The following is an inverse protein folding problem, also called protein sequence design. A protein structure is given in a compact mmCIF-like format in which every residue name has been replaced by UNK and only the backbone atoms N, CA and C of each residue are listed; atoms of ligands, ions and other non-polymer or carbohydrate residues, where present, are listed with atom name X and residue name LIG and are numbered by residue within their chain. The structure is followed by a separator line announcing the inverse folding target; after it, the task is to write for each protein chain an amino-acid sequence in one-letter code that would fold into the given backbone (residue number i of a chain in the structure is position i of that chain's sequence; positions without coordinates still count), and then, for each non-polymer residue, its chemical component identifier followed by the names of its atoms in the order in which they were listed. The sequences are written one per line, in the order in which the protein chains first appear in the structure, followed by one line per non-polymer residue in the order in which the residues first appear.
data_IF_275292732006
#
_entry.id   IF_275292732006
#
_cell.length_a   1.000
_cell.length_b   1.000
_cell.length_c   1.000
_cell.angle_alpha   90.00
_cell.angle_beta   90.00
_cell.angle_gamma   90.00
#
_symmetry.space_group_name_H-M   'P 1'
#
loop_
_entity.id
_entity.type
_entity.pdbx_description
1 polymer ?
#
# COMPACT_ATOMS: atom_id res chain seq x y z
N UNK A 1 9.51 43.24 5.24
CA UNK A 1 8.34 41.64 5.04
C UNK A 1 8.57 41.15 5.90
N UNK A 2 7.85 40.74 6.99
CA UNK A 2 7.56 39.67 8.51
C UNK A 2 8.03 38.04 7.89
N UNK A 3 9.02 37.76 8.56
CA UNK A 3 9.23 35.90 8.28
C UNK A 3 8.20 35.52 9.17
N UNK A 4 7.14 34.75 8.83
CA UNK A 4 6.15 33.71 9.46
C UNK A 4 6.64 32.35 10.33
N UNK A 5 7.23 32.01 11.24
CA UNK A 5 7.73 30.92 11.39
C UNK A 5 6.34 30.04 12.26
N UNK A 6 5.58 29.21 11.68
CA UNK A 6 4.52 28.54 12.73
C UNK A 6 5.26 26.83 12.87
N UNK A 7 4.24 26.74 13.88
CA UNK A 7 4.65 25.37 14.44
C UNK A 7 4.72 23.87 12.95
N UNK A 8 3.86 24.06 12.78
CA UNK A 8 4.04 23.24 11.16
C UNK A 8 4.96 23.79 10.17
N UNK A 9 4.92 24.89 9.97
CA UNK A 9 5.53 25.67 8.67
C UNK A 9 7.40 24.92 8.89
N UNK A 10 7.86 25.00 10.00
CA UNK A 10 9.01 24.82 10.82
C UNK A 10 9.44 23.17 10.84
N UNK A 11 8.23 22.35 10.95
CA UNK A 11 8.30 20.96 10.87
C UNK A 11 8.32 20.63 9.80
N UNK A 12 7.20 20.60 8.81
CA UNK A 12 7.29 20.71 7.73
C UNK A 12 8.84 20.75 6.40
N UNK A 13 9.52 22.46 7.03
CA UNK A 13 10.98 22.36 6.08
C UNK A 13 11.60 21.90 6.77
N UNK A 14 11.85 21.47 7.68
CA UNK A 14 12.43 20.68 8.11
C UNK A 14 12.75 18.93 7.56
N UNK A 15 11.35 18.40 7.40
CA UNK A 15 11.33 17.01 6.61
C UNK A 15 11.97 17.33 5.19
N UNK A 16 11.53 18.12 4.27
CA UNK A 16 11.89 18.38 3.09
C UNK A 16 13.52 18.55 3.49
N UNK A 17 14.33 20.06 3.75
CA UNK A 17 15.81 19.70 3.77
C UNK A 17 16.06 18.47 4.15
N UNK A 18 15.61 17.81 5.07
CA UNK A 18 16.21 16.85 5.50
C UNK A 18 16.22 15.34 4.12
N UNK A 19 15.04 15.28 3.68
CA UNK A 19 14.86 14.35 2.35
C UNK A 19 15.68 15.05 1.04
N UNK A 20 15.77 16.34 1.27
CA UNK A 20 16.88 16.75 -0.01
C UNK A 20 18.17 16.56 0.59
N UNK A 21 18.31 16.46 1.53
CA UNK A 21 19.71 15.69 2.11
C UNK A 21 20.01 14.02 1.88
N UNK A 22 19.44 13.71 1.89
CA UNK A 22 19.47 12.28 1.15
C UNK A 22 19.08 12.14 0.41
N UNK A 23 18.35 12.64 -0.68
CA UNK A 23 18.43 12.86 -1.90
C UNK A 23 19.69 12.86 -2.31
N UNK A 24 20.49 14.23 -2.07
CA UNK A 24 21.93 14.52 -2.43
C UNK A 24 22.65 13.38 -2.06
N UNK A 25 23.13 12.80 -1.40
CA UNK A 25 23.76 12.13 -0.46
C UNK A 25 23.48 10.40 -0.80
N UNK A 26 22.28 10.55 -1.58
CA UNK A 26 22.03 8.95 -2.15
C UNK A 26 22.97 8.68 -3.33
N UNK A 27 23.01 7.35 -3.35
CA UNK A 27 24.26 6.67 -4.70
C UNK A 27 23.48 6.06 -5.01
N UNK A 28 23.39 5.66 -6.97
CA UNK A 28 22.75 5.32 -7.44
C UNK A 28 23.76 4.24 -8.03
N UNK A 29 23.14 2.98 -7.69
CA UNK A 29 23.60 1.33 -8.05
C UNK A 29 22.32 0.92 -9.26
N UNK A 30 23.47 0.00 -9.97
CA UNK A 30 22.68 -0.92 -11.25
C UNK A 30 22.41 -2.38 -10.77
N UNK A 31 21.44 -2.61 -11.18
CA UNK A 31 21.48 -4.38 -11.27
C UNK A 31 20.99 -4.65 -12.56
N UNK A 32 21.21 -6.01 -13.07
CA UNK A 32 20.20 -6.26 -13.81
C UNK A 32 19.27 -7.58 -13.60
N UNK A 33 18.02 -7.92 -13.73
CA UNK A 33 17.40 -9.06 -13.92
C UNK A 33 17.08 -9.85 -14.88
N UNK A 34 16.48 -11.37 -14.64
CA UNK A 34 16.08 -12.04 -15.95
C UNK A 34 14.35 -12.23 -15.83
N UNK A 35 13.85 -12.24 -16.38
CA UNK A 35 12.20 -12.39 -16.54
C UNK A 35 12.32 -13.58 -18.15
N UNK A 36 11.85 -14.39 -17.87
CA UNK A 36 11.31 -15.72 -19.02
C UNK A 36 9.70 -15.74 -18.93
N UNK A 37 9.36 -15.97 -20.05
CA UNK A 37 8.01 -16.48 -20.20
C UNK A 37 7.96 -18.03 -20.71
N UNK A 38 7.39 -18.62 -19.94
CA UNK A 38 7.10 -20.48 -20.08
C UNK A 38 5.67 -20.50 -20.67
N UNK A 39 5.75 -21.77 -21.54
CA UNK A 39 4.39 -21.95 -22.04
C UNK A 39 4.37 -24.15 -22.44
N UNK A 40 3.89 -24.59 -21.81
CA UNK A 40 3.62 -25.78 -22.02
C UNK A 40 3.73 -26.55 -23.38
N UNK A 41 3.51 -25.42 -23.92
CA UNK A 41 3.13 -26.10 -25.36
C UNK A 41 3.08 -24.90 -26.21
N UNK A 42 4.00 -25.26 -26.95
CA UNK A 42 3.83 -23.41 -28.42
C UNK A 42 2.99 -22.23 -28.34
N UNK A 43 1.35 -23.19 -28.35
CA UNK A 43 0.12 -22.26 -28.86
C UNK A 43 -0.78 -22.23 -27.13
N UNK A 44 0.15 -22.41 -25.83
CA UNK A 44 -0.57 -22.68 -24.98
C UNK A 44 -0.66 -21.04 -24.21
N UNK A 45 -1.79 -20.98 -23.19
CA UNK A 45 -1.21 -19.77 -22.18
C UNK A 45 0.32 -19.93 -21.40
N UNK A 46 0.64 -19.41 -21.20
CA UNK A 46 2.31 -19.03 -21.05
C UNK A 46 1.95 -17.96 -19.47
N UNK A 47 3.33 -18.25 -18.33
CA UNK A 47 3.60 -17.88 -17.46
C UNK A 47 4.93 -16.97 -17.42
N UNK A 48 4.63 -16.19 -16.75
CA UNK A 48 5.86 -15.07 -16.66
C UNK A 48 6.94 -16.09 -15.52
N UNK A 49 7.78 -16.01 -15.36
CA UNK A 49 8.67 -16.34 -14.61
C UNK A 49 9.80 -15.46 -14.15
N UNK A 50 10.14 -14.97 -12.92
CA UNK A 50 11.43 -14.00 -12.72
C UNK A 50 12.75 -14.96 -11.97
N UNK A 51 13.82 -14.71 -12.56
CA UNK A 51 15.18 -15.27 -11.88
C UNK A 51 15.48 -15.18 -10.62
N UNK A 52 15.33 -16.09 -9.78
CA UNK A 52 15.37 -15.57 -8.12
C UNK A 52 16.83 -15.65 -7.65
N UNK A 53 17.15 -17.27 -8.10
CA UNK A 53 18.71 -17.78 -7.78
C UNK A 53 19.63 -18.35 -8.61
N UNK A 54 21.15 -18.30 -8.58
CA UNK A 54 21.90 -18.84 -9.35
C UNK A 54 22.56 -19.74 -8.58
N UNK A 55 23.25 -20.87 -8.38
CA UNK A 55 23.68 -21.70 -7.60
C UNK A 55 23.12 -21.69 -6.53
N UNK A 56 22.14 -21.28 -5.88
CA UNK A 56 21.38 -21.39 -4.54
C UNK A 56 21.50 -19.39 -4.01
N UNK A 57 22.30 -19.18 -4.57
CA UNK A 57 22.85 -17.74 -3.70
C UNK A 57 21.42 -16.53 -4.65
N UNK A 58 20.60 -16.08 -3.85
CA UNK A 58 19.65 -14.94 -4.37
C UNK A 58 20.44 -14.01 -5.34
N UNK A 59 19.45 -13.84 -6.62
CA UNK A 59 19.71 -12.15 -7.02
C UNK A 59 19.16 -11.41 -6.29
N UNK A 60 20.59 -10.01 -6.73
CA UNK A 60 19.95 -8.92 -6.11
C UNK A 60 18.68 -7.90 -6.52
N UNK A 61 18.18 -7.04 -6.12
CA UNK A 61 17.18 -6.73 -6.56
C UNK A 61 17.20 -4.93 -5.66
N UNK A 62 16.66 -3.85 -6.17
CA UNK A 62 16.91 -2.41 -5.97
C UNK A 62 17.04 -2.09 -4.16
N UNK A 63 16.32 -2.88 -3.73
CA UNK A 63 16.42 -3.05 -2.04
C UNK A 63 17.11 -3.85 -1.47
N UNK A 64 17.91 -4.02 -2.14
CA UNK A 64 19.53 -4.83 -1.90
C UNK A 64 20.48 -4.21 -1.79
N UNK A 65 20.42 -3.01 -2.20
CA UNK A 65 21.48 -1.75 -1.94
C UNK A 65 20.95 -1.00 -1.30
N UNK A 66 22.22 -0.49 -0.37
CA UNK A 66 21.89 0.39 1.03
C UNK A 66 21.93 2.38 0.05
N UNK A 67 21.66 2.92 0.83
CA UNK A 67 21.94 4.61 0.20
C UNK A 67 23.49 5.14 -0.55
N UNK A 68 24.10 4.48 -0.11
CA UNK A 68 25.63 4.46 -0.56
C UNK A 68 25.82 3.86 -1.80
N UNK A 69 24.69 2.94 -2.46
CA UNK A 69 24.91 1.77 -3.55
C UNK A 69 25.87 0.90 -3.20
N UNK A 70 26.10 0.53 -2.49
CA UNK A 70 26.67 -0.81 -1.31
C UNK A 70 25.43 -1.99 -1.51
N UNK A 71 26.05 -2.90 -2.12
CA UNK A 71 25.34 -3.94 -2.24
C UNK A 71 25.34 -5.09 -0.48
N UNK A 72 24.08 -5.54 -0.30
CA UNK A 72 24.00 -6.93 0.60
C UNK A 72 24.89 -7.56 0.33
N UNK A 73 25.84 -8.51 1.25
CA UNK A 73 26.89 -9.68 0.82
C UNK A 73 26.27 -10.94 0.64
N UNK A 74 24.99 -10.72 1.23
CA UNK A 74 23.92 -12.42 1.28
C UNK A 74 23.76 -12.50 -0.39
N UNK A 75 23.78 -11.73 -1.30
CA UNK A 75 23.17 -11.53 -2.85
C UNK A 75 24.03 -11.32 -3.83
N UNK A 76 23.72 -11.88 -5.19
CA UNK A 76 24.82 -11.67 -6.25
C UNK A 76 24.28 -10.79 -7.06
N UNK A 77 24.39 -9.42 -7.40
CA UNK A 77 24.13 -8.54 -8.54
C UNK A 77 24.36 -9.20 -9.91
N UNK A 78 23.43 -9.08 -10.89
CA UNK A 78 24.17 -9.38 -12.44
C UNK A 78 24.26 -7.89 -12.46
N UNK A 79 25.49 -7.60 -13.96
CA UNK A 79 25.63 -6.43 -14.77
C UNK A 79 25.19 -7.28 -16.00
N UNK A 80 25.21 -6.38 -16.98
CA UNK A 80 24.26 -6.18 -18.26
C UNK A 80 25.36 -7.53 -18.97
N UNK A 81 26.35 -8.05 -18.96
CA UNK A 81 26.87 -8.76 -19.70
C UNK A 81 26.65 -10.31 -19.27
N UNK A 82 27.03 -10.22 -17.93
CA UNK A 82 25.95 -11.58 -17.26
C UNK A 82 24.82 -11.77 -17.91
N UNK A 83 24.13 -10.63 -17.18
CA UNK A 83 22.52 -11.06 -17.80
C UNK A 83 22.73 -11.43 -19.32
N UNK A 84 22.68 -10.88 -20.02
CA UNK A 84 22.99 -11.19 -21.09
C UNK A 84 23.51 -12.54 -21.77
N UNK A 85 24.35 -12.95 -21.14
CA UNK A 85 25.32 -14.17 -21.35
C UNK A 85 24.04 -15.19 -21.13
N UNK A 86 23.98 -15.51 -19.83
CA UNK A 86 22.43 -16.08 -19.39
C UNK A 86 21.38 -16.09 -19.78
N UNK A 87 20.65 -15.04 -19.92
CA UNK A 87 19.68 -15.19 -21.00
C UNK A 87 19.75 -15.71 -22.13
N UNK A 88 20.85 -15.57 -22.88
CA UNK A 88 21.01 -16.55 -24.31
C UNK A 88 21.34 -18.00 -23.80
N UNK A 89 21.93 -17.90 -23.12
CA UNK A 89 22.25 -19.77 -22.61
C UNK A 89 20.78 -20.78 -22.05
N UNK A 90 19.97 -19.63 -21.59
CA UNK A 90 19.18 -20.60 -21.15
C UNK A 90 17.74 -20.26 -22.44
N UNK A 91 17.93 -19.59 -23.55
CA UNK A 91 17.44 -19.58 -24.72
C UNK A 91 17.79 -21.04 -25.34
N UNK A 92 19.30 -21.76 -25.27
CA UNK A 92 19.30 -22.72 -25.93
C UNK A 92 18.67 -24.08 -26.01
N UNK A 93 18.52 -24.14 -27.14
CA UNK A 93 17.14 -25.69 -27.41
C UNK A 93 17.69 -27.32 -26.54
N UNK A 94 19.09 -26.99 -26.01
CA UNK A 94 19.43 -28.10 -25.05
C UNK A 94 18.56 -27.92 -23.67
N UNK A 95 18.44 -26.55 -23.61
CA UNK A 95 18.31 -26.13 -21.78
C UNK A 95 16.47 -27.06 -21.83
N UNK A 96 16.72 -27.43 -20.78
CA UNK A 96 15.46 -28.05 -20.06
C UNK A 96 15.27 -27.25 -18.68
N UNK A 97 13.46 -26.78 -18.46
CA UNK A 97 12.91 -26.23 -17.85
C UNK A 97 12.35 -27.42 -16.85
N UNK A 98 12.48 -27.13 -15.57
CA UNK A 98 11.29 -28.04 -14.79
C UNK A 98 10.38 -27.73 -13.72
N UNK A 99 9.24 -27.74 -13.54
CA UNK A 99 8.50 -27.24 -12.38
C UNK A 99 8.78 -27.91 -10.90
N UNK A 100 10.12 -27.27 -10.61
CA UNK A 100 10.29 -28.17 -9.14
C UNK A 100 9.41 -28.09 -8.04
N UNK A 101 8.15 -27.06 -7.79
CA UNK A 101 7.27 -27.16 -6.48
C UNK A 101 6.30 -26.29 -7.17
N UNK A 102 5.33 -26.45 -6.63
CA UNK A 102 3.93 -25.51 -6.83
C UNK A 102 3.56 -25.36 -5.15
N UNK A 103 3.41 -24.29 -4.85
CA UNK A 103 3.32 -24.11 -3.88
C UNK A 103 1.23 -22.92 -3.58
N UNK A 104 0.53 -23.74 -3.33
CA UNK A 104 -0.59 -23.09 -3.18
C UNK A 104 -1.13 -22.13 -1.71
N UNK A 105 -0.46 -20.95 -1.25
CA UNK A 105 -0.91 -20.42 -0.09
C UNK A 105 -2.51 -19.24 -0.31
N UNK A 106 -3.32 -19.50 1.34
CA UNK A 106 -4.46 -18.49 0.94
C UNK A 106 -4.28 -17.71 1.24
N UNK A 107 -5.08 -16.83 0.55
CA UNK A 107 -4.75 -15.42 0.64
C UNK A 107 -6.00 -14.84 1.07
N UNK A 108 -5.93 -14.09 2.82
CA UNK A 108 -7.21 -13.54 3.36
C UNK A 108 -6.74 -11.83 3.22
N UNK A 109 -7.55 -11.46 2.29
CA UNK A 109 -8.12 -9.49 2.72
C UNK A 109 -8.46 -9.02 3.67
N UNK A 110 -8.33 -8.62 4.32
CA UNK A 110 -8.68 -7.75 5.55
C UNK A 110 -9.02 -6.48 4.85
N UNK A 111 -10.70 -6.11 5.46
CA UNK A 111 -10.97 -4.40 5.35
C UNK A 111 -9.93 -3.84 5.65
N UNK A 112 -10.02 -2.94 5.09
CA UNK A 112 -8.99 -1.15 5.72
C UNK A 112 -10.06 -0.94 6.78
N UNK A 113 -9.20 -0.19 8.12
CA UNK A 113 -9.77 0.33 9.02
C UNK A 113 -11.09 1.29 8.69
N UNK A 114 -11.79 2.09 9.39
CA UNK A 114 -12.60 3.19 9.10
C UNK A 114 -11.81 4.58 8.89
N UNK A 115 -12.63 5.26 7.75
CA UNK A 115 -11.61 6.68 7.95
C UNK A 115 -11.44 7.53 9.35
N UNK A 116 -10.25 7.70 9.15
CA UNK A 116 -9.92 9.47 9.47
C UNK A 116 -9.27 10.26 8.33
N UNK A 117 -9.08 11.59 8.77
CA UNK A 117 -8.92 12.43 7.73
C UNK A 117 -8.02 12.47 6.62
N UNK A 118 -6.97 11.72 7.39
CA UNK A 118 -5.68 11.47 5.99
C UNK A 118 -6.09 10.13 5.64
N UNK A 119 -6.44 8.99 5.42
CA UNK A 119 -7.05 8.10 4.94
C UNK A 119 -8.37 8.19 3.99
N UNK A 120 -9.20 9.34 4.36
CA UNK A 120 -9.99 10.07 3.87
C UNK A 120 -9.45 10.64 2.24
N UNK A 121 -8.54 11.24 2.58
CA UNK A 121 -7.86 11.96 1.54
C UNK A 121 -7.43 11.60 0.82
N UNK A 122 -6.65 9.89 0.93
CA UNK A 122 -6.08 9.31 0.26
C UNK A 122 -6.49 8.67 -0.53
N UNK A 123 -7.98 8.06 -0.08
CA UNK A 123 -8.64 7.15 -1.12
C UNK A 123 -9.46 7.96 -1.75
N UNK A 124 -10.11 9.38 -1.29
CA UNK A 124 -10.54 10.38 -2.30
C UNK A 124 -9.59 10.37 -3.88
N UNK A 125 -8.26 10.99 -3.27
CA UNK A 125 -7.11 10.88 -4.21
C UNK A 125 -7.10 10.18 -5.58
N UNK A 126 -7.06 8.72 -4.49
CA UNK A 126 -6.50 7.83 -5.20
C UNK A 126 -7.91 7.26 -6.56
N UNK A 127 -9.31 7.16 -5.91
CA UNK A 127 -10.18 6.78 -6.62
C UNK A 127 -10.92 8.15 -7.64
N UNK A 128 -11.00 9.34 -6.68
CA UNK A 128 -12.05 10.47 -7.30
C UNK A 128 -10.57 11.50 -7.83
N UNK A 129 -9.63 11.50 -7.88
CA UNK A 129 -8.67 12.43 -8.25
C UNK A 129 -9.01 13.66 -7.63
N UNK A 130 -9.68 13.20 -6.45
CA UNK A 130 -9.65 14.98 -5.76
C UNK A 130 -8.39 15.22 -5.05
N UNK A 131 -8.13 16.67 -5.04
CA UNK A 131 -7.20 17.35 -4.10
C UNK A 131 -7.63 17.05 -2.72
N UNK A 132 -6.40 17.42 -1.79
CA UNK A 132 -6.74 17.36 -0.39
C UNK A 132 -8.10 18.40 0.33
N UNK A 133 -7.80 19.97 -0.34
CA UNK A 133 -8.24 20.77 -0.59
C UNK A 133 -10.02 20.51 -1.10
N UNK A 134 -10.04 19.91 -2.11
CA UNK A 134 -11.54 19.45 -3.06
C UNK A 134 -11.85 18.49 -1.94
N UNK A 135 -11.34 17.30 -1.15
CA UNK A 135 -11.83 16.44 -0.21
C UNK A 135 -12.30 16.91 0.87
N UNK A 136 -11.71 18.01 1.34
CA UNK A 136 -11.94 18.75 3.01
C UNK A 136 -13.44 19.57 2.76
N UNK A 137 -13.62 19.93 1.52
CA UNK A 137 -14.42 20.96 0.98
C UNK A 137 -15.74 19.78 0.98
N UNK A 138 -15.67 18.71 0.45
CA UNK A 138 -16.66 17.99 -0.05
C UNK A 138 -17.35 17.53 1.25
N UNK A 139 -15.88 17.06 2.17
CA UNK A 139 -16.52 16.76 3.50
C UNK A 139 -16.98 17.26 4.59
N UNK A 140 -17.16 18.58 4.67
CA UNK A 140 -17.18 19.55 5.35
C UNK A 140 -19.02 19.48 4.61
N UNK A 141 -19.00 19.52 3.58
CA UNK A 141 -20.35 20.06 2.90
C UNK A 141 -21.99 18.23 3.72
N UNK A 142 -20.72 17.49 3.42
CA UNK A 142 -21.73 16.56 3.64
C UNK A 142 -21.74 16.18 4.97
N UNK A 143 -20.86 16.87 6.33
CA UNK A 143 -20.92 17.22 7.38
C UNK A 143 -22.43 17.97 7.96
N UNK A 144 -21.85 19.12 7.51
CA UNK A 144 -23.10 20.29 8.01
C UNK A 144 -24.25 19.80 7.42
N UNK A 145 -24.62 18.80 6.65
CA UNK A 145 -25.81 18.24 5.89
C UNK A 145 -26.16 16.68 6.38
N UNK A 146 -25.36 16.67 7.56
CA UNK A 146 -25.75 15.75 8.55
C UNK A 146 -25.41 14.16 7.84
N UNK A 147 -24.84 13.98 6.25
CA UNK A 147 -24.64 12.85 5.88
C UNK A 147 -23.29 11.94 6.64
N UNK A 148 -22.15 12.70 7.30
CA UNK A 148 -21.20 12.15 7.64
C UNK A 148 -21.29 12.59 9.02
N UNK A 149 -20.17 11.66 9.58
CA UNK A 149 -19.29 12.52 10.83
C UNK A 149 -18.23 13.09 10.34
N UNK A 150 -17.94 14.16 11.73
CA UNK A 150 -17.36 15.25 11.61
C UNK A 150 -15.53 14.88 11.23
N UNK A 151 -15.48 15.20 10.42
CA UNK A 151 -14.04 14.74 8.99
C UNK A 151 -12.80 14.96 9.41
N UNK A 152 -12.64 16.07 10.34
CA UNK A 152 -11.10 16.51 11.38
C UNK A 152 -11.09 15.22 12.14
N UNK A 153 -10.62 14.19 12.52
CA UNK A 153 -10.55 13.10 13.29
C UNK A 153 -9.10 12.14 12.73
N UNK A 154 -8.33 11.80 13.72
CA UNK A 154 -7.51 10.55 13.78
C UNK A 154 -7.92 9.76 14.21
N UNK A 155 -9.31 9.13 14.75
CA UNK A 155 -9.44 7.91 15.43
C UNK A 155 -10.41 7.27 13.79
N UNK A 156 -9.74 5.89 14.06
CA UNK A 156 -10.79 5.03 13.22
C UNK A 156 -11.37 4.30 14.12
N UNK A 157 -12.04 4.53 15.47
CA UNK A 157 -13.24 4.00 16.35
C UNK A 157 -14.15 4.09 15.71
N UNK A 158 -15.50 3.53 16.26
CA UNK A 158 -16.57 3.16 16.28
C UNK A 158 -17.33 2.66 17.48
N UNK A 159 -18.45 3.71 17.61
CA UNK A 159 -19.61 3.33 18.54
C UNK A 159 -20.03 2.21 18.39
N UNK A 160 -20.40 1.55 19.48
CA UNK A 160 -21.48 0.30 19.60
C UNK A 160 -22.47 0.21 18.62
N UNK A 161 -23.43 1.73 18.47
CA UNK A 161 -24.28 1.94 17.46
C UNK A 161 -23.93 2.12 16.13
N UNK A 162 -22.80 2.94 16.51
CA UNK A 162 -22.32 2.94 15.28
C UNK A 162 -22.08 1.40 14.17
N UNK A 163 -21.38 0.33 15.12
CA UNK A 163 -20.85 -0.80 14.44
C UNK A 163 -22.51 -1.61 14.25
N UNK A 164 -23.43 -1.27 14.88
CA UNK A 164 -24.81 -2.46 14.69
C UNK A 164 -25.38 -1.79 13.77
N UNK A 165 -25.68 -0.70 13.24
CA UNK A 165 -26.17 -0.24 12.36
C UNK A 165 -25.30 -0.37 10.73
N UNK A 166 -23.84 -0.56 11.01
CA UNK A 166 -22.79 -0.68 9.60
C UNK A 166 -23.45 -2.07 9.54
N UNK A 167 -23.81 -2.82 10.70
CA UNK A 167 -23.68 -4.84 10.48
C UNK A 167 -25.69 -4.47 9.74
N UNK A 168 -26.46 -3.86 10.29
CA UNK A 168 -27.07 -4.70 9.88
C UNK A 168 -27.17 -3.71 8.32
N UNK A 169 -27.09 -2.56 8.01
CA UNK A 169 -27.45 -2.44 6.45
C UNK A 169 -26.15 -3.38 5.82
N UNK A 170 -24.93 -3.68 6.28
CA UNK A 170 -23.78 -5.29 5.43
C UNK A 170 -24.93 -6.62 5.84
N UNK A 171 -25.83 -6.34 6.10
CA UNK A 171 -26.53 -7.57 6.26
C UNK A 171 -27.77 -7.50 5.08
N UNK A 172 -28.09 -6.21 5.38
CA UNK A 172 -29.44 -6.03 4.08
C UNK A 172 -29.33 -6.18 2.96
N UNK A 173 -28.02 -5.77 2.53
CA UNK A 173 -27.24 -5.70 1.21
C UNK A 173 -26.73 -6.38 1.05
N UNK A 174 -26.24 -7.50 1.45
CA UNK A 174 -24.93 -8.43 1.00
C UNK A 174 -25.34 -9.94 1.91
N UNK A 175 -26.25 -10.06 2.61
CA UNK A 175 -26.72 -11.36 2.80
C UNK A 175 -25.80 -11.50 4.90
N UNK A 176 -26.55 -12.12 5.39
CA UNK A 176 -25.56 -12.50 6.61
C UNK A 176 -24.61 -12.85 6.62
N UNK A 177 -23.87 -13.71 5.63
CA UNK A 177 -23.16 -14.71 5.35
C UNK A 177 -21.94 -13.63 5.19
N UNK A 178 -22.45 -12.59 4.76
CA UNK A 178 -20.91 -11.46 4.23
C UNK A 178 -20.60 -10.88 5.91
N UNK A 179 -21.09 -10.81 6.94
CA UNK A 179 -20.98 -10.12 8.05
C UNK A 179 -20.48 -11.10 9.08
N UNK A 180 -19.12 -11.13 9.90
CA UNK A 180 -18.46 -12.06 10.50
C UNK A 180 -18.86 -12.11 12.09
N UNK A 181 -18.93 -12.76 12.78
CA UNK A 181 -19.41 -13.13 13.72
C UNK A 181 -19.39 -11.73 14.91
N UNK A 182 -18.21 -11.41 15.34
CA UNK A 182 -17.75 -10.41 16.07
C UNK A 182 -17.04 -9.26 14.97
N UNK A 183 -17.74 -7.98 15.55
CA UNK A 183 -17.52 -6.73 15.11
C UNK A 183 -15.67 -6.78 14.82
N UNK A 184 -15.39 -6.19 13.86
CA UNK A 184 -13.59 -5.94 13.85
C UNK A 184 -13.34 -4.96 14.76
N UNK A 185 -12.41 -5.01 15.15
CA UNK A 185 -11.86 -3.94 16.31
C UNK A 185 -10.13 -3.43 15.22
N UNK A 186 -9.83 -1.91 15.44
CA UNK A 186 -8.92 -1.95 14.73
C UNK A 186 -8.42 -0.57 15.98
N UNK A 187 -7.03 -1.06 16.68
CA UNK A 187 -6.47 -0.86 17.70
C UNK A 187 -5.40 0.72 16.94
N UNK A 188 -5.98 1.87 17.45
CA UNK A 188 -5.34 3.31 17.01
C UNK A 188 -4.16 2.59 17.76
N UNK A 189 -2.78 3.31 16.60
CA UNK A 189 -1.42 3.43 16.94
C UNK A 189 -1.06 4.68 17.98
N UNK A 190 -2.28 5.57 18.07
CA UNK A 190 -2.03 6.63 18.83
C UNK A 190 -2.00 6.43 20.16
N UNK A 191 -0.77 6.33 20.90
CA UNK A 191 -0.81 6.44 22.38
C UNK A 191 -0.95 7.68 23.23
N UNK A 192 -1.57 9.01 22.36
CA UNK A 192 -1.89 10.39 22.62
C UNK A 192 -3.39 10.79 21.82
N UNK A 193 -4.39 9.37 21.31
CA UNK A 193 -5.31 9.96 21.02
C UNK A 193 -6.22 10.87 22.10
N UNK A 194 -6.44 12.44 22.11
CA UNK A 194 -6.93 13.07 22.97
C UNK A 194 -8.34 13.27 22.68
N UNK A 195 -8.71 12.40 21.74
CA UNK A 195 -10.23 12.36 20.95
C UNK A 195 -11.39 11.55 21.10
N UNK A 196 -12.15 12.24 21.80
CA UNK A 196 -13.09 11.45 21.91
C UNK A 196 -14.25 11.60 20.84
N UNK A 197 -13.80 11.38 19.48
CA UNK A 197 -14.32 11.69 18.37
C UNK A 197 -14.31 10.03 17.65
N UNK A 198 -15.53 9.97 16.49
CA UNK A 198 -15.39 8.51 15.99
C UNK A 198 -14.69 9.08 14.42
N UNK A 199 -13.93 7.81 14.13
CA UNK A 199 -14.02 7.58 12.22
C UNK A 199 -14.98 8.49 11.80
N UNK A 200 -14.42 8.94 10.35
CA UNK A 200 -15.13 9.18 9.31
C UNK A 200 -16.51 7.98 8.84
N UNK A 201 -17.49 8.41 9.00
CA UNK A 201 -18.88 7.33 8.73
C UNK A 201 -20.11 7.95 8.28
N UNK A 202 -21.15 7.27 7.55
CA UNK A 202 -22.15 8.02 7.14
C UNK A 202 -22.75 7.92 8.54
N UNK A 203 -23.59 9.58 8.88
CA UNK A 203 -24.58 9.35 10.03
C UNK A 203 -25.37 9.06 10.32
N UNK A 204 -26.01 8.85 11.85
CA UNK A 204 -27.03 8.14 12.01
C UNK A 204 -27.00 6.44 12.15
N UNK A 205 -28.38 5.78 11.74
CA UNK A 205 -28.60 4.29 12.15
C UNK A 205 -29.05 4.24 10.78
N UNK A 206 -29.61 4.90 9.95
CA UNK A 206 -30.09 4.75 8.83
C UNK A 206 -29.07 5.54 7.81
N UNK A 207 -28.23 5.00 6.88
CA UNK A 207 -27.46 5.76 5.96
C UNK A 207 -28.44 6.42 5.15
N UNK A 208 -27.97 7.69 4.29
CA UNK A 208 -28.53 8.38 3.06
C UNK A 208 -28.03 7.79 2.36
N UNK A 209 -28.34 7.67 1.14
CA UNK A 209 -27.50 7.61 -0.34
C UNK A 209 -27.69 8.41 -0.88
#
# INVERSE_FOLDING_TARGET
PGLSAGRVQSAATRLVVDRERERLAFVAASYWDITARFAPEAEGDGFEARLVRIDGQRIASGRDFDDNGTLADSVRALDEATATALAESLLDSSTSSTVASVEAKPYTRRPAAPFTTSTLQQEAARKLRFSARQTMSVAQSLYENGYITYMRTDSSSLSAQAIAAAREQATALYGAESVPDKPRSYAGKSKNAQEAHEAIRPSGEHFRT
#
